data_IF_585427937790
#
_entry.id   IF_585427937790
#
_cell.length_a   1.000
_cell.length_b   1.000
_cell.length_c   1.000
_cell.angle_alpha   90.00
_cell.angle_beta   90.00
_cell.angle_gamma   90.00
#
_symmetry.space_group_name_H-M   'P 1'
#
loop_
_entity.id
_entity.type
_entity.pdbx_description
1 polymer ?
#
# COMPACT_ATOMS: atom_id res chain seq x y z
N UNK A 1 6.04 6.10 1.75
CA UNK A 1 5.79 5.79 3.17
C UNK A 1 6.75 7.23 3.62
N UNK A 2 6.49 7.87 5.01
CA UNK A 2 7.16 8.58 5.55
C UNK A 2 7.79 7.78 6.83
N UNK A 3 8.75 8.20 7.46
CA UNK A 3 9.43 7.42 8.40
C UNK A 3 9.43 8.10 9.86
N UNK A 4 8.48 8.03 10.74
CA UNK A 4 7.77 8.69 11.73
C UNK A 4 8.87 8.08 12.63
N UNK A 5 8.72 8.64 14.24
CA UNK A 5 9.15 8.19 15.29
C UNK A 5 8.65 6.28 15.75
N UNK A 6 7.44 6.62 15.41
CA UNK A 6 6.84 5.09 15.98
C UNK A 6 7.33 4.17 14.82
N UNK A 7 7.12 4.35 13.74
CA UNK A 7 7.83 3.23 12.68
C UNK A 7 9.04 3.17 12.42
N UNK A 8 9.88 4.09 12.92
CA UNK A 8 11.30 4.06 13.44
C UNK A 8 11.76 3.14 14.60
N UNK A 9 10.83 2.98 15.57
CA UNK A 9 10.69 1.81 16.51
C UNK A 9 10.16 0.76 15.92
N UNK A 10 9.07 0.45 15.50
CA UNK A 10 8.80 -0.98 14.86
C UNK A 10 9.68 -1.30 13.84
N UNK A 11 11.01 -0.22 13.18
CA UNK A 11 11.90 -0.99 12.67
C UNK A 11 12.79 -1.94 13.09
N UNK A 12 12.89 -1.09 14.46
CA UNK A 12 14.26 -1.37 15.69
C UNK A 12 13.79 -2.75 16.21
N UNK A 13 12.81 -2.79 16.22
CA UNK A 13 11.93 -4.36 17.18
C UNK A 13 11.58 -5.62 16.01
N UNK A 14 12.11 -4.96 14.64
CA UNK A 14 11.49 -6.17 13.48
C UNK A 14 10.38 -6.65 13.15
N UNK A 15 9.18 -5.64 14.11
CA UNK A 15 7.91 -5.49 13.57
C UNK A 15 7.01 -5.13 12.82
N UNK A 16 7.62 -5.91 11.55
CA UNK A 16 7.22 -5.64 9.93
C UNK A 16 5.90 -5.49 9.74
N UNK A 17 4.89 -6.04 10.23
CA UNK A 17 3.52 -5.94 10.34
C UNK A 17 2.37 -4.62 10.69
N UNK A 18 3.27 -4.20 11.79
CA UNK A 18 3.05 -3.17 12.47
C UNK A 18 3.49 -1.73 11.70
N UNK A 19 4.23 -1.64 10.49
CA UNK A 19 4.48 -0.71 9.57
C UNK A 19 3.10 -0.36 8.68
N UNK A 20 3.08 -2.10 7.73
CA UNK A 20 1.68 -2.03 7.18
C UNK A 20 0.22 -0.99 7.60
N UNK A 21 0.00 -1.38 9.39
CA UNK A 21 -0.84 -0.50 9.93
C UNK A 21 -0.45 1.10 10.23
N UNK A 22 0.31 1.10 10.29
CA UNK A 22 1.18 2.92 10.43
C UNK A 22 0.55 3.10 9.16
N UNK A 23 1.13 2.42 7.59
CA UNK A 23 0.88 2.83 6.58
C UNK A 23 -0.24 3.34 5.92
N UNK A 24 -1.11 2.52 6.58
CA UNK A 24 -2.51 2.26 6.27
C UNK A 24 -3.57 3.88 7.24
N UNK A 25 -3.14 4.15 8.31
CA UNK A 25 -3.35 5.00 9.25
C UNK A 25 -2.69 6.34 9.02
N UNK A 26 -1.79 6.28 8.04
CA UNK A 26 -0.83 7.55 7.83
C UNK A 26 -1.34 8.53 6.62
N UNK A 27 -2.60 7.50 5.86
CA UNK A 27 -2.80 8.19 4.37
C UNK A 27 -3.38 9.39 4.33
N UNK A 28 -3.71 10.39 5.63
CA UNK A 28 -4.05 11.76 5.66
C UNK A 28 -2.41 12.50 5.76
N UNK A 29 -1.12 11.73 5.83
CA UNK A 29 0.19 12.16 5.80
C UNK A 29 0.65 11.91 4.40
N UNK A 30 -0.19 10.95 3.25
CA UNK A 30 0.12 11.22 2.08
C UNK A 30 0.46 9.52 2.13
N UNK A 31 0.28 8.51 3.44
CA UNK A 31 1.11 7.50 2.75
C UNK A 31 0.23 6.62 2.15
N UNK A 32 1.18 5.39 1.65
CA UNK A 32 -0.40 4.42 0.45
C UNK A 32 0.57 2.78 0.32
N UNK A 33 -0.31 2.32 0.53
CA UNK A 33 0.50 1.07 0.41
C UNK A 33 0.18 0.62 -1.14
N UNK A 34 1.04 -0.43 -1.10
CA UNK A 34 0.95 -0.35 -3.17
C UNK A 34 -0.31 -0.72 -3.65
N UNK A 35 -0.83 -2.02 -3.53
CA UNK A 35 -2.43 -2.22 -4.06
C UNK A 35 -2.83 -0.88 -3.89
N UNK A 36 -3.10 -0.10 -3.17
CA UNK A 36 -3.98 1.03 -3.46
C UNK A 36 -3.27 1.67 -4.39
N UNK A 37 -1.93 1.76 -4.17
CA UNK A 37 -1.06 2.72 -5.39
C UNK A 37 -1.68 2.19 -7.35
N UNK A 38 -1.57 0.71 -7.12
CA UNK A 38 -1.75 0.40 -8.60
C UNK A 38 -3.57 0.74 -8.98
N UNK A 39 -4.26 -0.07 -7.65
CA UNK A 39 -5.47 0.76 -7.89
C UNK A 39 -5.83 1.86 -8.67
N UNK A 40 -5.33 2.69 -7.90
CA UNK A 40 -5.80 3.96 -8.33
C UNK A 40 -4.98 4.08 -9.67
N UNK A 41 -3.64 3.85 -10.38
CA UNK A 41 -3.17 3.80 -11.34
C UNK A 41 -4.21 3.28 -12.45
N UNK A 42 -4.59 2.06 -12.09
CA UNK A 42 -5.68 1.43 -12.76
C UNK A 42 -7.09 2.49 -13.23
N UNK A 43 -7.30 2.78 -12.24
CA UNK A 43 -8.76 3.70 -12.32
C UNK A 43 -8.53 5.09 -13.05
N UNK A 44 -7.23 5.08 -12.65
CA UNK A 44 -6.77 6.58 -14.11
C UNK A 44 -6.57 6.53 -15.41
N UNK A 45 -6.53 4.65 -15.74
CA UNK A 45 -6.24 4.30 -17.07
C UNK A 45 -4.62 4.13 -17.43
N UNK A 46 -3.95 4.13 -16.42
CA UNK A 46 -2.76 4.60 -16.32
C UNK A 46 -2.03 3.47 -16.47
N UNK A 47 -2.81 2.09 -16.38
CA UNK A 47 -2.05 0.34 -16.60
C UNK A 47 -3.46 -0.41 -16.92
N UNK A 48 -2.88 -1.40 -17.49
CA UNK A 48 -3.99 -2.26 -17.63
C UNK A 48 -4.45 -3.30 -16.95
N UNK A 49 -5.49 -3.79 -16.74
CA UNK A 49 -5.72 -4.85 -15.10
C UNK A 49 -4.78 -5.98 -15.37
N UNK A 50 -4.31 -6.77 -16.54
CA UNK A 50 -3.16 -7.37 -16.49
C UNK A 50 -2.39 -6.85 -15.81
N UNK A 51 -1.52 -5.73 -15.76
CA UNK A 51 -0.58 -5.24 -15.41
C UNK A 51 -0.50 -5.12 -13.85
N UNK A 52 -1.88 -4.61 -13.14
CA UNK A 52 -2.28 -4.49 -12.00
C UNK A 52 -1.91 -5.60 -11.27
N UNK A 53 -2.41 -6.37 -11.82
CA UNK A 53 -2.40 -8.33 -11.36
C UNK A 53 -1.57 -8.85 -11.21
N UNK A 54 -0.48 -8.45 -11.85
CA UNK A 54 0.91 -8.96 -11.83
C UNK A 54 1.71 -8.63 -10.80
N UNK A 55 1.78 -6.54 -10.74
CA UNK A 55 2.55 -6.32 -9.76
C UNK A 55 1.74 -5.93 -8.14
N UNK A 56 0.66 -6.25 -8.05
CA UNK A 56 0.10 -6.46 -6.89
C UNK A 56 0.54 -7.44 -6.20
N UNK A 57 0.77 -7.31 -4.56
CA UNK A 57 1.28 -7.90 -3.73
C UNK A 57 0.10 -9.00 -3.32
N UNK A 58 -1.13 -8.28 -3.10
CA UNK A 58 -2.55 -9.47 -2.80
C UNK A 58 -3.54 -9.12 -3.46
N UNK A 59 -3.90 -9.70 -4.31
CA UNK A 59 -4.57 -9.90 -5.36
C UNK A 59 -6.10 -10.05 -5.39
N UNK A 60 -6.30 -10.40 -3.46
CA UNK A 60 -7.85 -9.79 -2.98
C UNK A 60 -8.04 -8.80 -2.71
N UNK A 61 -7.42 -8.21 -2.18
CA UNK A 61 -7.43 -6.82 -1.89
C UNK A 61 -7.24 -5.94 -2.94
N UNK A 62 -6.69 -6.30 -4.20
CA UNK A 62 -6.59 -5.44 -5.37
C UNK A 62 -7.90 -5.45 -5.95
N UNK A 63 -8.53 -7.02 -5.99
CA UNK A 63 -9.68 -7.31 -6.10
C UNK A 63 -10.80 -6.08 -5.84
N UNK A 64 -10.99 -6.17 -4.32
CA UNK A 64 -11.63 -4.81 -3.59
C UNK A 64 -11.42 -3.26 -3.88
N UNK A 65 -10.15 -3.44 -5.01
CA UNK A 65 -10.21 -1.61 -4.64
C UNK A 65 -10.48 -1.60 -6.08
N UNK A 66 -10.54 -2.40 -6.82
CA UNK A 66 -10.70 -2.31 -8.82
C UNK A 66 -12.53 -2.84 -8.99
N UNK A 67 -12.71 -4.23 -8.33
CA UNK A 67 -14.11 -4.60 -8.51
C UNK A 67 -15.37 -3.55 -8.05
#
# INVERSE_FOLDING_TARGET
MIVTPAISNLIREGRVAGITSMIQTGASQGMQLLDKSIADLYQQGRISKEDAYEYCVDKEILRRYIG
#
